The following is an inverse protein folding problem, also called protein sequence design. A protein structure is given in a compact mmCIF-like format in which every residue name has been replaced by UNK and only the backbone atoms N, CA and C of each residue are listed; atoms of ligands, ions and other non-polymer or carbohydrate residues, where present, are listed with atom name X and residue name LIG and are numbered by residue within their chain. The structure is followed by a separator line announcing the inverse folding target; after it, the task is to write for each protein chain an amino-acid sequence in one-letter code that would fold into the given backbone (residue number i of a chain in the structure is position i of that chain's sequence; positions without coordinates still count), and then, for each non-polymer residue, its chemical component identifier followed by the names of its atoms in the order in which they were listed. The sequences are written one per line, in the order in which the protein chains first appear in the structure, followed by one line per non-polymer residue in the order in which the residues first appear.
data_IF_417663080743
#
_entry.id   IF_417663080743
#
_cell.length_a   1.000
_cell.length_b   1.000
_cell.length_c   1.000
_cell.angle_alpha   90.00
_cell.angle_beta   90.00
_cell.angle_gamma   90.00
#
_symmetry.space_group_name_H-M   'P 1'
#
loop_
_entity.id
_entity.type
_entity.pdbx_description
1 polymer ?
#
# COMPACT_ATOMS: atom_id res chain seq x y z
N UNK A 1 8.04 5.34 -7.80
CA UNK A 1 6.45 4.75 -6.60
C UNK A 1 6.80 5.21 -5.55
N UNK A 2 6.70 6.93 -5.62
CA UNK A 2 6.98 7.25 -4.11
C UNK A 2 6.42 7.46 -2.88
N UNK A 3 4.89 7.18 -2.73
CA UNK A 3 3.71 6.66 -1.94
C UNK A 3 4.45 5.85 -1.05
N UNK A 4 4.29 4.47 -1.91
CA UNK A 4 4.64 3.26 -0.94
C UNK A 4 5.68 3.28 -0.24
N UNK A 5 6.80 3.50 -0.63
CA UNK A 5 8.47 3.62 -0.10
C UNK A 5 8.56 4.44 0.77
N UNK A 6 8.17 5.55 0.53
CA UNK A 6 8.39 6.99 1.48
C UNK A 6 7.19 7.02 2.73
N UNK A 7 5.83 7.33 2.09
CA UNK A 7 4.74 7.58 3.41
C UNK A 7 4.42 6.56 3.72
N UNK A 8 3.81 5.47 2.72
CA UNK A 8 2.74 4.44 3.18
C UNK A 8 2.84 3.98 4.80
N UNK A 9 4.07 3.83 4.79
CA UNK A 9 4.13 3.51 6.52
C UNK A 9 3.47 4.02 7.74
N UNK A 10 4.26 5.70 7.48
CA UNK A 10 3.81 6.83 8.50
C UNK A 10 2.31 6.77 8.22
N UNK A 11 1.63 7.15 7.00
CA UNK A 11 0.10 6.91 6.57
C UNK A 11 -0.37 5.90 7.42
N UNK A 12 0.12 4.61 7.44
CA UNK A 12 -0.78 2.94 8.17
C UNK A 12 -0.91 3.22 9.53
N UNK A 13 0.43 4.23 10.09
CA UNK A 13 0.60 4.20 11.71
C UNK A 13 -0.99 5.79 11.98
N UNK A 14 -1.19 6.68 11.35
CA UNK A 14 -1.70 7.54 11.45
C UNK A 14 -3.21 7.70 11.15
N UNK A 15 -3.49 6.37 10.26
CA UNK A 15 -4.80 6.33 10.29
C UNK A 15 -5.76 5.16 10.33
N UNK A 16 -6.82 5.02 10.70
CA UNK A 16 -7.34 3.51 10.57
C UNK A 16 -7.35 2.60 9.33
N UNK A 17 -6.93 1.26 9.71
CA UNK A 17 -7.21 0.13 8.95
C UNK A 17 -8.03 0.48 7.08
N UNK A 18 -9.09 1.05 7.81
CA UNK A 18 -10.39 0.54 7.14
C UNK A 18 -9.63 2.33 5.66
N UNK A 19 -8.89 3.63 6.42
CA UNK A 19 -8.79 4.37 5.40
C UNK A 19 -7.55 3.93 4.71
N UNK A 20 -6.76 3.43 4.56
CA UNK A 20 -5.74 2.60 4.69
C UNK A 20 -5.19 1.88 3.64
N UNK A 21 -6.78 0.44 3.58
CA UNK A 21 -7.38 -0.69 2.64
C UNK A 21 -7.74 0.93 1.28
N UNK A 22 -8.43 1.74 1.56
CA UNK A 22 -9.08 2.27 0.56
C UNK A 22 -8.42 3.31 -0.61
N UNK A 23 -7.35 3.93 0.27
CA UNK A 23 -6.58 4.29 -0.11
C UNK A 23 -5.07 3.61 -1.13
N UNK A 24 -4.92 2.21 -0.50
CA UNK A 24 -4.66 1.26 -0.77
C UNK A 24 -5.14 0.91 -2.43
N UNK A 25 -6.31 0.37 -2.00
CA UNK A 25 -7.24 0.39 -3.27
C UNK A 25 -6.91 1.48 -4.56
N UNK A 26 -7.51 2.52 -4.37
CA UNK A 26 -7.32 3.81 -5.22
C UNK A 26 -6.17 3.46 -5.93
N UNK A 27 -4.85 3.41 -5.28
CA UNK A 27 -3.48 3.98 -5.66
C UNK A 27 -3.59 2.77 -6.75
N UNK A 28 -3.90 1.31 -6.25
CA UNK A 28 -3.44 -0.04 -6.83
C UNK A 28 -4.42 0.14 -8.31
N UNK A 29 -5.56 1.15 -7.98
CA UNK A 29 -6.14 1.19 -9.82
C UNK A 29 -5.72 2.08 -10.54
N UNK A 30 -4.85 2.90 -9.69
CA UNK A 30 -3.96 4.15 -10.43
C UNK A 30 -2.47 3.41 -11.39
N UNK A 31 -1.97 2.72 -10.37
CA UNK A 31 -0.89 2.20 -11.06
C UNK A 31 -0.99 1.26 -12.08
N UNK A 32 -0.03 1.30 -13.25
CA UNK A 32 0.16 0.07 -14.37
C UNK A 32 0.66 -0.65 -13.52
N UNK A 33 0.61 -1.82 -14.77
CA UNK A 33 1.44 -3.22 -13.58
C UNK A 33 2.71 -3.03 -13.95
N UNK A 34 3.89 -1.93 -14.24
CA UNK A 34 4.92 -1.90 -13.95
C UNK A 34 4.70 -1.76 -12.59
N UNK A 35 3.82 -0.44 -12.43
CA UNK A 35 3.67 -0.05 -10.82
C UNK A 35 3.53 -1.12 -9.52
N UNK A 36 2.57 -1.64 -9.95
CA UNK A 36 2.47 -3.04 -9.37
C UNK A 36 3.55 -4.10 -8.95
N UNK A 37 4.00 -4.36 -9.94
CA UNK A 37 4.82 -5.29 -10.21
C UNK A 37 6.28 -5.06 -9.19
N UNK A 38 6.50 -3.49 -9.50
CA UNK A 38 7.95 -2.55 -8.19
C UNK A 38 7.59 -2.66 -6.90
N UNK A 39 6.03 -2.61 -6.91
CA UNK A 39 5.49 -2.77 -5.53
C UNK A 39 5.51 -3.86 -4.83
N UNK A 40 5.88 -5.15 -5.48
CA UNK A 40 5.14 -6.29 -4.94
C UNK A 40 7.09 -6.67 -4.55
N UNK A 41 7.82 -5.99 -5.24
CA UNK A 41 9.81 -5.99 -4.70
C UNK A 41 9.58 -5.22 -3.59
N UNK A 42 8.59 -4.41 -3.15
CA UNK A 42 8.95 -3.51 -1.79
C UNK A 42 9.02 -4.51 -0.61
N UNK A 43 9.97 -4.41 0.35
CA UNK A 43 9.73 -4.73 1.26
C UNK A 43 8.54 -4.00 2.88
N UNK A 44 7.81 -4.27 3.17
CA UNK A 44 7.17 -3.48 4.22
C UNK A 44 6.94 -3.96 5.44
N UNK A 45 6.99 -3.56 6.18
CA UNK A 45 6.60 -4.18 7.93
C UNK A 45 5.28 -5.31 7.50
N UNK A 46 5.28 -5.97 8.92
CA UNK A 46 4.40 -6.75 8.84
C UNK A 46 2.92 -6.64 9.30
N UNK A 47 2.46 -5.47 9.50
CA UNK A 47 1.55 -4.63 9.62
C UNK A 47 1.22 -4.43 7.90
N UNK A 48 2.33 -3.15 7.37
CA UNK A 48 2.06 -2.92 6.03
C UNK A 48 1.35 -3.95 4.67
N UNK A 49 1.97 -5.04 5.39
CA UNK A 49 1.99 -6.17 4.13
C UNK A 49 0.51 -6.83 4.25
N UNK A 50 -0.34 -6.73 5.71
CA UNK A 50 -1.18 -7.13 6.12
C UNK A 50 -2.57 -6.44 5.32
N UNK A 51 -2.27 -4.66 5.85
CA UNK A 51 -3.38 -3.93 4.72
C UNK A 51 -3.00 -4.07 3.36
N UNK A 52 -2.08 -4.26 2.40
CA UNK A 52 -1.93 -4.66 1.25
C UNK A 52 -2.69 -5.68 0.51
N UNK A 53 -2.61 -6.58 1.67
CA UNK A 53 -3.25 -7.87 1.47
C UNK A 53 -4.93 -7.97 1.64
N UNK A 54 -5.11 -7.20 2.18
CA UNK A 54 -6.56 -6.75 2.78
C UNK A 54 -6.68 -5.90 1.71
N UNK A 55 -6.47 -5.08 0.97
CA UNK A 55 -6.76 -3.86 -0.27
C UNK A 55 -6.90 -5.06 -1.38
N UNK A 56 -6.37 -6.13 -1.66
CA UNK A 56 -5.83 -6.49 -2.53
C UNK A 56 -6.81 -8.02 -2.66
N UNK A 57 -7.67 -8.26 -1.43
CA UNK A 57 -8.33 -8.88 -1.21
C UNK A 57 -9.86 -8.71 -1.68
#
# INVERSE_FOLDING_TARGET
MVFLDYYFEEFAEKHPDEKVIDILQKTWKKMSERGRNEALKLSFSERSTKLIHSALS
#
